data_IF_885934288488
#
_entry.id   IF_885934288488
#
_cell.length_a   1.000
_cell.length_b   1.000
_cell.length_c   1.000
_cell.angle_alpha   90.00
_cell.angle_beta   90.00
_cell.angle_gamma   90.00
#
_symmetry.space_group_name_H-M   'P 1'
#
loop_
_entity.id
_entity.type
_entity.pdbx_description
1 polymer ?
#
# COMPACT_ATOMS: atom_id res chain seq x y z
N UNK A 1 26.85 -10.12 33.62
CA UNK A 1 26.36 -9.34 32.91
C UNK A 1 24.88 -9.71 32.90
N UNK A 2 23.31 -8.90 33.24
CA UNK A 2 22.92 -9.86 32.84
C UNK A 2 22.29 -8.93 31.40
N UNK A 3 21.70 -10.56 30.58
CA UNK A 3 21.03 -9.96 29.40
C UNK A 3 20.38 -9.32 28.98
N UNK A 4 20.08 -8.25 28.48
CA UNK A 4 18.75 -6.89 27.75
C UNK A 4 18.00 -7.68 27.44
N UNK A 5 16.66 -7.89 27.81
CA UNK A 5 15.50 -8.54 27.62
C UNK A 5 14.82 -7.59 26.29
N UNK A 6 15.34 -6.75 25.93
CA UNK A 6 14.66 -6.10 24.80
C UNK A 6 15.72 -6.59 23.29
N UNK A 7 16.91 -7.46 23.72
CA UNK A 7 17.64 -7.49 22.51
C UNK A 7 17.35 -8.81 21.82
N UNK A 8 17.09 -8.52 20.57
CA UNK A 8 16.48 -9.74 19.98
C UNK A 8 17.98 -9.70 19.02
N UNK A 9 18.10 -11.73 19.10
CA UNK A 9 19.54 -12.27 18.69
C UNK A 9 19.05 -12.46 17.48
N UNK A 10 20.06 -13.47 16.27
CA UNK A 10 19.66 -13.83 15.09
C UNK A 10 18.89 -14.96 15.37
N UNK A 11 17.98 -15.16 14.74
CA UNK A 11 17.08 -16.82 14.42
C UNK A 11 16.14 -16.41 15.94
N UNK A 12 15.81 -15.15 16.55
CA UNK A 12 14.04 -14.46 16.88
C UNK A 12 13.64 -14.27 16.05
N UNK A 13 11.74 -15.27 15.96
CA UNK A 13 11.02 -14.75 15.52
C UNK A 13 10.46 -13.99 16.28
N UNK A 14 9.81 -12.89 15.64
CA UNK A 14 8.95 -11.78 16.00
C UNK A 14 7.74 -11.97 15.41
N UNK A 15 6.66 -12.79 16.02
CA UNK A 15 5.24 -12.58 15.51
C UNK A 15 4.40 -11.95 16.35
N UNK A 16 4.34 -10.75 15.76
CA UNK A 16 3.55 -9.77 16.13
C UNK A 16 4.09 -8.13 16.06
N UNK A 17 3.72 -7.32 16.70
CA UNK A 17 3.99 -5.85 16.64
C UNK A 17 4.98 -5.36 17.10
N UNK A 18 6.52 -5.20 17.04
CA UNK A 18 7.35 -4.27 18.11
C UNK A 18 6.64 -2.71 18.45
N UNK A 19 6.23 -2.87 19.72
CA UNK A 19 5.68 -1.39 20.24
C UNK A 19 7.15 -0.76 20.91
N UNK A 20 8.04 -0.02 20.22
CA UNK A 20 9.30 -0.10 21.00
C UNK A 20 9.29 1.93 20.97
N UNK A 21 9.24 2.81 21.84
CA UNK A 21 9.55 4.38 21.94
C UNK A 21 11.07 4.75 20.90
N UNK A 22 12.03 4.02 20.82
CA UNK A 22 12.96 4.23 20.01
C UNK A 22 13.51 2.61 18.89
N UNK A 23 13.12 2.35 18.30
CA UNK A 23 13.38 1.13 17.57
C UNK A 23 15.18 1.26 16.85
N UNK A 24 16.01 0.57 17.16
CA UNK A 24 17.36 0.34 16.54
C UNK A 24 17.71 -0.72 15.74
N UNK A 25 17.23 -1.06 14.25
CA UNK A 25 17.72 -1.82 13.42
C UNK A 25 19.51 -1.66 13.04
N UNK A 26 20.26 -2.84 13.57
CA UNK A 26 21.57 -2.76 13.02
C UNK A 26 21.75 -3.57 11.64
N UNK A 27 21.82 -3.32 10.33
CA UNK A 27 21.54 -4.19 9.47
C UNK A 27 20.40 -3.55 8.39
N UNK A 28 19.84 -4.58 7.48
CA UNK A 28 19.37 -4.50 6.92
C UNK A 28 18.05 -4.87 6.70
N UNK A 29 16.98 -3.52 7.20
CA UNK A 29 15.46 -3.68 6.98
C UNK A 29 14.76 -4.53 5.86
N UNK A 30 14.78 -5.73 6.01
CA UNK A 30 13.85 -6.26 4.20
C UNK A 30 12.23 -6.27 5.00
N UNK A 31 12.09 -5.55 3.98
CA UNK A 31 10.51 -5.55 3.62
C UNK A 31 9.84 -6.45 2.86
N UNK A 32 9.35 -7.25 2.79
CA UNK A 32 8.50 -8.00 2.00
C UNK A 32 7.75 -6.84 1.38
N UNK A 33 7.33 -6.85 -0.22
CA UNK A 33 6.87 -6.88 -1.12
C UNK A 33 6.91 -7.09 -2.35
N UNK A 34 5.43 -7.88 -2.58
CA UNK A 34 5.25 -8.62 -3.73
C UNK A 34 4.22 -7.67 -4.74
N UNK A 35 4.14 -7.95 -6.20
CA UNK A 35 3.37 -7.61 -6.96
C UNK A 35 2.06 -8.46 -7.17
N UNK A 36 1.20 -7.76 -7.12
CA UNK A 36 0.11 -7.80 -7.50
C UNK A 36 -0.84 -7.49 -8.17
N UNK A 37 -1.16 -8.01 -9.80
CA UNK A 37 -1.68 -7.65 -10.71
C UNK A 37 -3.34 -7.45 -10.47
N UNK A 38 -4.18 -6.73 -10.83
CA UNK A 38 -5.43 -6.19 -11.12
C UNK A 38 -5.52 -6.24 -12.62
N UNK A 39 -6.47 -7.57 -13.27
CA UNK A 39 -6.74 -7.75 -14.69
C UNK A 39 -7.62 -6.44 -15.54
N UNK A 40 -7.24 -6.11 -16.66
CA UNK A 40 -7.95 -5.18 -17.22
C UNK A 40 -9.24 -5.94 -17.36
N UNK A 41 -10.29 -4.27 -17.36
CA UNK A 41 -11.36 -4.65 -17.23
C UNK A 41 -12.44 -3.32 -16.99
N UNK A 42 -13.79 -3.53 -16.86
CA UNK A 42 -14.35 -2.07 -16.88
C UNK A 42 -14.32 -1.81 -15.29
N UNK A 43 -13.98 -2.64 -14.87
CA UNK A 43 -14.08 -2.33 -12.82
C UNK A 43 -13.19 -2.53 -12.30
N UNK A 44 -12.32 -2.20 -12.71
CA UNK A 44 -11.09 -2.75 -11.96
C UNK A 44 -10.70 -2.34 -9.93
N UNK A 45 -10.55 -3.22 -9.45
CA UNK A 45 -10.49 -2.62 -8.01
C UNK A 45 -9.39 -3.03 -7.79
N UNK A 46 -8.52 -1.86 -7.01
CA UNK A 46 -7.12 -2.72 -6.33
C UNK A 46 -7.82 -3.03 -4.44
N UNK A 47 -7.71 -4.29 -4.24
CA UNK A 47 -8.36 -4.86 -3.11
C UNK A 47 -7.64 -4.47 -1.92
N UNK A 48 -7.55 -4.23 -0.72
CA UNK A 48 -7.50 -4.09 0.20
C UNK A 48 -5.69 -5.09 0.72
N UNK A 49 -5.59 -6.03 0.54
CA UNK A 49 -4.50 -6.96 0.30
C UNK A 49 -3.42 -6.82 -0.12
N UNK A 50 -4.11 -6.20 -1.65
CA UNK A 50 -3.09 -5.83 -3.03
C UNK A 50 -2.31 -4.35 -2.69
N UNK A 51 -2.98 -3.55 -1.73
CA UNK A 51 -2.87 -1.95 -1.13
C UNK A 51 -1.99 -2.25 0.29
N UNK A 52 -2.31 -3.13 1.19
CA UNK A 52 -1.28 -3.05 2.71
C UNK A 52 -0.55 -4.32 3.11
N UNK A 53 -0.47 -5.22 1.96
CA UNK A 53 -0.31 -6.40 1.73
C UNK A 53 1.07 -6.83 1.29
N UNK A 54 0.47 -6.62 -0.24
CA UNK A 54 1.87 -6.88 -1.37
C UNK A 54 2.67 -5.35 -1.71
N UNK A 55 1.79 -4.26 -1.38
CA UNK A 55 2.25 -3.26 -2.01
C UNK A 55 2.93 -2.65 -3.20
N UNK A 56 2.42 -3.55 -4.04
CA UNK A 56 3.30 -3.39 -5.61
C UNK A 56 2.05 -3.36 -6.45
N UNK A 57 0.88 -2.96 -6.99
CA UNK A 57 -0.02 -3.08 -7.39
C UNK A 57 0.69 -2.94 -9.48
N UNK A 58 0.18 -4.17 -9.84
CA UNK A 58 0.21 -3.99 -10.95
C UNK A 58 -1.16 -4.05 -12.64
N UNK A 59 -0.96 -3.52 -13.39
CA UNK A 59 -1.87 -3.41 -14.24
C UNK A 59 -1.78 -3.37 -16.08
N UNK A 60 -2.33 -4.24 -16.56
CA UNK A 60 -1.97 -4.21 -18.03
C UNK A 60 -3.01 -3.82 -18.90
N UNK A 61 -3.55 -2.19 -18.60
CA UNK A 61 -4.84 -2.29 -19.19
C UNK A 61 -4.89 -2.38 -21.23
N UNK A 62 -5.84 -2.54 -21.64
CA UNK A 62 -5.77 -2.25 -23.50
C UNK A 62 -6.26 -0.90 -24.00
N UNK A 63 -7.13 -0.34 -22.76
CA UNK A 63 -7.68 1.10 -22.93
C UNK A 63 -7.60 2.30 -21.80
N UNK A 64 -7.67 2.95 -21.99
CA UNK A 64 -7.95 4.09 -20.46
C UNK A 64 -8.94 3.47 -19.89
N UNK A 65 -8.15 3.24 -18.45
CA UNK A 65 -9.63 2.44 -17.38
C UNK A 65 -8.97 3.89 -16.36
N UNK A 66 -10.60 3.43 -15.45
CA UNK A 66 -10.17 3.47 -13.71
C UNK A 66 -10.42 2.52 -12.98
N UNK A 67 -9.28 2.60 -12.09
CA UNK A 67 -8.75 1.64 -11.13
C UNK A 67 -9.13 2.38 -9.72
N UNK A 68 -10.40 1.28 -9.00
CA UNK A 68 -10.54 2.06 -7.95
C UNK A 68 -9.78 1.79 -6.57
N UNK A 69 -9.96 2.14 -5.72
CA UNK A 69 -9.16 1.16 -4.47
C UNK A 69 -10.43 0.62 -4.20
N UNK A 70 -9.96 -0.30 -2.96
CA UNK A 70 -10.98 -0.47 -1.72
C UNK A 70 -11.35 0.17 -0.51
N UNK A 71 -12.57 -0.45 -0.06
CA UNK A 71 -13.43 0.54 0.71
C UNK A 71 -11.85 1.10 2.00
N UNK A 72 -12.08 2.36 2.64
CA UNK A 72 -11.71 2.72 3.53
C UNK A 72 -11.30 1.53 5.10
N UNK A 73 -13.01 0.51 5.14
CA UNK A 73 -13.24 -0.28 6.28
C UNK A 73 -12.32 -1.53 5.88
N UNK A 74 -12.21 -1.94 4.70
CA UNK A 74 -11.48 -2.89 4.63
C UNK A 74 -10.07 -2.84 4.38
N UNK A 75 -9.41 -1.58 4.33
CA UNK A 75 -7.90 -1.21 4.57
C UNK A 75 -7.57 -1.37 5.69
N UNK A 76 -8.25 -0.35 6.47
CA UNK A 76 -8.42 -0.66 7.78
C UNK A 76 -8.00 -1.85 8.43
N UNK A 77 -8.81 -2.50 8.26
CA UNK A 77 -8.94 -4.08 8.78
C UNK A 77 -8.03 -4.74 8.70
N UNK A 78 -7.14 -4.37 7.70
CA UNK A 78 -5.50 -5.40 7.24
C UNK A 78 -4.62 -4.42 7.71
N UNK A 79 -5.08 -3.51 8.46
CA UNK A 79 -3.98 -2.57 9.58
C UNK A 79 -4.14 -2.68 10.75
N UNK A 80 -3.33 -2.19 11.74
CA UNK A 80 -3.34 -1.84 12.87
C UNK A 80 -4.86 -1.39 13.51
N UNK A 81 -5.24 -0.46 12.44
CA UNK A 81 -5.91 0.28 13.19
C UNK A 81 -6.06 1.76 13.62
N UNK A 82 -4.53 2.58 13.98
CA UNK A 82 -4.45 2.97 14.53
C UNK A 82 -4.33 4.48 13.72
N UNK A 83 -4.81 5.52 14.23
CA UNK A 83 -4.85 6.57 13.39
C UNK A 83 -3.56 7.17 13.19
N UNK A 84 -3.37 7.96 11.92
CA UNK A 84 -1.79 8.65 11.61
C UNK A 84 -0.98 7.08 11.58
N UNK A 85 -0.74 5.81 11.32
CA UNK A 85 -0.52 4.81 10.48
C UNK A 85 -0.33 4.97 9.27
N UNK A 86 0.90 4.94 8.59
CA UNK A 86 0.63 5.09 7.17
C UNK A 86 1.84 3.66 6.67
N UNK A 87 1.74 3.44 5.38
CA UNK A 87 1.98 2.86 4.33
C UNK A 87 2.20 2.86 2.67
N UNK A 88 3.50 2.58 2.24
CA UNK A 88 3.66 3.23 1.02
C UNK A 88 2.94 1.61 0.32
N UNK A 89 2.45 2.61 -1.08
CA UNK A 89 1.49 1.39 -2.01
C UNK A 89 2.57 2.37 -3.78
N UNK A 90 2.69 1.22 -4.45
CA UNK A 90 3.00 1.89 -5.68
C UNK A 90 2.22 1.00 -6.72
N UNK A 91 1.65 2.06 -7.44
CA UNK A 91 0.97 1.39 -8.90
C UNK A 91 1.69 1.60 -10.09
N UNK A 92 1.28 0.31 -10.95
CA UNK A 92 2.20 0.08 -11.81
C UNK A 92 1.49 0.16 -13.40
N UNK A 93 1.40 1.27 -14.26
CA UNK A 93 0.60 1.06 -15.26
C UNK A 93 1.47 0.02 -16.41
N UNK A 94 1.05 -1.36 -16.84
CA UNK A 94 2.37 -2.03 -17.50
C UNK A 94 1.65 -2.19 -19.12
N UNK A 95 0.58 -0.78 -20.10
CA UNK A 95 0.06 -1.10 -20.72
C UNK A 95 1.17 -0.51 -21.67
N UNK A 96 1.60 -1.15 -22.50
CA UNK A 96 2.74 -0.94 -24.37
C UNK A 96 1.77 0.48 -24.98
N UNK A 97 0.17 0.49 -24.86
CA UNK A 97 -0.42 1.18 -25.68
C UNK A 97 -0.14 2.53 -24.56
N UNK A 98 -1.16 3.34 -24.83
CA UNK A 98 -1.44 4.92 -24.93
C UNK A 98 -2.52 4.57 -23.57
N UNK A 99 -3.06 3.95 -22.64
CA UNK A 99 -3.88 3.42 -21.92
C UNK A 99 -3.26 3.78 -20.80
N UNK A 100 -4.31 4.81 -19.56
CA UNK A 100 -3.76 5.45 -18.78
C UNK A 100 -4.60 5.10 -18.04
N UNK A 101 -4.05 4.55 -16.39
CA UNK A 101 -4.95 4.46 -15.53
C UNK A 101 -4.97 5.76 -14.68
N UNK A 102 -6.37 5.78 -14.43
CA UNK A 102 -6.68 7.04 -13.62
C UNK A 102 -7.54 6.38 -12.01
N UNK A 103 -6.53 6.67 -11.10
CA UNK A 103 -6.93 6.49 -9.95
C UNK A 103 -7.81 6.25 -8.96
N UNK A 104 -9.06 5.61 -8.52
CA UNK A 104 -10.37 6.37 -7.77
C UNK A 104 -10.05 6.05 -6.47
N UNK A 105 -10.32 6.71 -5.13
CA UNK A 105 -11.56 6.17 -3.97
C UNK A 105 -12.13 5.44 -3.95
N UNK A 106 -12.22 4.24 -3.49
CA UNK A 106 -12.85 3.52 -2.72
C UNK A 106 -14.11 4.32 -1.52
N UNK A 107 -15.18 4.05 -1.38
CA UNK A 107 -15.62 4.39 0.19
C UNK A 107 -14.83 4.83 0.99
N UNK A 108 -15.19 5.92 1.75
CA UNK A 108 -13.92 6.30 2.53
C UNK A 108 -12.44 6.80 2.81
N UNK A 109 -11.95 6.44 0.83
CA UNK A 109 -10.81 6.53 0.45
C UNK A 109 -10.62 8.07 -0.34
N UNK A 110 -10.21 9.11 0.04
CA UNK A 110 -9.68 10.11 -0.64
C UNK A 110 -8.12 10.14 -1.30
N UNK A 111 -8.15 10.56 -2.46
CA UNK A 111 -7.19 10.51 -3.00
C UNK A 111 -6.68 12.20 -3.02
N UNK A 112 -4.95 12.37 -2.70
CA UNK A 112 -4.23 13.87 -2.70
C UNK A 112 -3.23 13.71 -3.44
N UNK A 113 -3.47 14.70 -4.50
CA UNK A 113 -2.54 14.47 -5.93
C UNK A 113 -2.99 14.28 -6.99
N UNK A 114 -2.03 13.91 -8.19
CA UNK A 114 -2.48 13.39 -9.46
C UNK A 114 -2.67 11.92 -9.17
N UNK A 115 -4.27 11.31 -9.67
CA UNK A 115 -4.67 10.51 -10.13
C UNK A 115 -4.36 9.66 -11.07
N UNK A 116 -3.46 10.47 -12.70
CA UNK A 116 -3.42 9.81 -13.74
C UNK A 116 -1.94 9.00 -13.94
N UNK A 117 -1.44 7.75 -14.20
CA UNK A 117 -0.84 6.92 -14.13
C UNK A 117 -0.63 6.56 -15.87
N UNK A 118 0.29 7.37 -16.67
CA UNK A 118 0.46 6.89 -17.73
C UNK A 118 0.69 5.57 -17.92
N UNK A 119 0.38 5.18 -19.27
CA UNK A 119 1.39 3.99 -19.69
C UNK A 119 2.81 4.00 -19.70
N UNK A 120 3.39 2.75 -19.00
CA UNK A 120 4.82 2.34 -19.02
C UNK A 120 5.09 3.68 -17.61
N UNK A 121 4.27 3.63 -17.21
CA UNK A 121 4.86 4.73 -15.78
C UNK A 121 4.21 4.25 -14.20
N UNK A 122 4.66 4.75 -13.29
CA UNK A 122 4.45 4.41 -11.89
C UNK A 122 3.60 5.93 -11.26
N UNK A 123 3.06 5.49 -10.50
CA UNK A 123 2.75 6.25 -9.30
C UNK A 123 2.63 5.88 -7.70
N UNK A 124 3.48 6.31 -6.74
CA UNK A 124 3.78 6.09 -5.73
C UNK A 124 3.17 6.78 -4.42
N UNK A 125 2.18 6.17 -3.78
CA UNK A 125 0.97 7.09 -2.39
C UNK A 125 1.63 6.62 -1.11
N UNK A 126 1.58 7.10 -0.58
CA UNK A 126 1.61 7.06 1.28
C UNK A 126 -0.05 6.77 1.46
N UNK A 127 -0.35 5.82 1.82
CA UNK A 127 -2.02 5.36 2.02
C UNK A 127 -1.86 5.77 3.97
N UNK A 128 -2.40 6.77 4.36
CA UNK A 128 -2.68 6.74 6.06
C UNK A 128 -4.14 7.23 6.65
N UNK A 129 -4.53 5.90 7.16
CA UNK A 129 -5.33 6.06 8.46
C UNK A 129 -5.90 7.38 9.01
N UNK A 130 -6.47 8.03 8.35
CA UNK A 130 -6.86 9.15 8.54
C UNK A 130 -7.84 9.44 10.06
N UNK A 131 -8.81 8.16 10.14
CA UNK A 131 -9.38 8.17 11.32
C UNK A 131 -9.82 6.75 11.09
N UNK A 132 -11.38 6.29 11.99
CA UNK A 132 -11.35 4.67 11.84
C UNK A 132 -12.26 4.15 10.78
N UNK A 133 -12.71 5.33 9.89
CA UNK A 133 -13.51 5.09 8.98
C UNK A 133 -13.15 6.07 7.43
N UNK A 134 -11.93 6.36 7.61
CA UNK A 134 -11.16 7.29 5.92
C UNK A 134 -9.66 7.09 6.55
N UNK A 135 -9.29 6.49 4.83
CA UNK A 135 -7.80 6.27 4.74
C UNK A 135 -7.44 7.44 3.35
N UNK A 136 -6.34 7.84 3.22
CA UNK A 136 -5.92 9.03 2.59
C UNK A 136 -4.70 8.77 1.92
N UNK A 137 -4.45 8.41 0.37
CA UNK A 137 -3.84 8.04 0.00
C UNK A 137 -2.96 9.58 -0.18
N UNK A 138 -1.67 10.08 -0.24
CA UNK A 138 -1.15 11.18 -0.97
C UNK A 138 -0.05 11.15 -2.05
N UNK A 139 0.22 11.33 -3.23
CA UNK A 139 0.82 10.98 -4.01
C UNK A 139 1.88 11.80 -3.64
N UNK A 140 2.97 10.71 -4.01
CA UNK A 140 4.23 11.31 -3.72
C UNK A 140 5.13 11.47 -5.24
#
# INVERSE_FOLDING_TARGET
MAANPNRLTKGDAIVGQILATDAQFSGTLALDRSASDVADGTSMVASAAQIISNKIVTSTPTTARTLTTDTAANIIALTSGVTGHSYDVTFINLSASAAAITLAGGTGVTIVGSTNIASASSATYIARVASATTVVLYRR
#
